data_IF_092987560873
#
_entry.id   IF_092987560873
#
_cell.length_a   1.000
_cell.length_b   1.000
_cell.length_c   1.000
_cell.angle_alpha   90.00
_cell.angle_beta   90.00
_cell.angle_gamma   90.00
#
_symmetry.space_group_name_H-M   'P 1'
#
loop_
_entity.id
_entity.type
_entity.pdbx_description
1 polymer ?
#
# COMPACT_ATOMS: atom_id res chain seq x y z
N UNK A 1 12.54 0.96 30.31
CA UNK A 1 13.01 0.58 31.46
C UNK A 1 13.69 -0.25 31.84
N UNK A 2 15.10 -0.49 31.81
CA UNK A 2 15.82 -1.72 31.94
C UNK A 2 16.02 -2.06 33.75
N UNK A 3 15.93 -0.86 34.31
CA UNK A 3 16.79 -0.95 35.36
C UNK A 3 15.79 -1.88 36.74
N UNK A 4 14.55 -1.92 36.17
CA UNK A 4 13.80 -2.88 37.01
C UNK A 4 13.66 -4.01 37.02
N UNK A 5 13.94 -4.60 35.82
CA UNK A 5 14.31 -5.93 35.67
C UNK A 5 15.84 -6.33 35.76
N UNK A 6 16.70 -6.09 35.65
CA UNK A 6 18.15 -5.98 35.66
C UNK A 6 18.80 -5.65 36.77
N UNK A 7 18.24 -4.91 38.23
CA UNK A 7 19.01 -4.36 39.38
C UNK A 7 20.04 -4.55 40.49
N UNK A 8 20.18 -5.66 39.93
CA UNK A 8 21.64 -6.63 40.39
C UNK A 8 22.39 -7.00 39.73
N UNK A 9 22.45 -6.52 38.31
CA UNK A 9 23.59 -7.04 37.29
C UNK A 9 23.93 -5.83 36.99
N UNK A 10 25.21 -5.86 36.10
CA UNK A 10 25.94 -4.93 35.80
C UNK A 10 25.20 -4.90 34.22
N UNK A 11 24.63 -3.97 33.14
CA UNK A 11 23.89 -3.88 32.54
C UNK A 11 24.78 -3.05 31.72
N UNK A 12 25.62 -3.54 30.35
CA UNK A 12 26.41 -2.74 28.76
C UNK A 12 25.16 -2.49 28.38
N UNK A 13 25.15 -0.92 28.08
CA UNK A 13 24.41 -0.15 26.79
C UNK A 13 24.98 0.11 25.77
N UNK A 14 24.16 -0.36 24.36
CA UNK A 14 24.69 0.22 23.27
C UNK A 14 23.94 1.73 22.71
N UNK A 15 24.40 2.19 21.89
CA UNK A 15 23.41 3.21 21.03
C UNK A 15 22.52 2.79 20.74
N UNK A 16 21.35 3.56 20.71
CA UNK A 16 20.12 3.23 20.78
C UNK A 16 19.74 3.57 19.23
N UNK A 17 18.90 2.75 18.21
CA UNK A 17 18.39 2.86 17.14
C UNK A 17 17.06 3.73 17.11
N UNK A 18 16.87 4.77 16.05
CA UNK A 18 15.58 5.43 16.11
C UNK A 18 14.72 4.34 15.47
N UNK A 19 13.51 3.97 16.53
CA UNK A 19 12.31 3.69 15.78
C UNK A 19 11.24 4.25 15.39
N UNK A 20 10.64 4.46 14.57
CA UNK A 20 9.63 4.91 13.62
C UNK A 20 8.80 3.85 12.72
N UNK A 21 7.49 4.63 12.82
CA UNK A 21 6.48 3.84 11.90
C UNK A 21 6.77 4.09 10.77
N UNK A 22 6.65 3.20 9.82
CA UNK A 22 6.91 3.34 8.34
C UNK A 22 6.05 1.93 7.74
N UNK A 23 5.34 2.84 7.13
CA UNK A 23 4.18 1.88 6.07
C UNK A 23 4.77 1.91 4.58
N UNK A 24 4.42 0.45 3.91
CA UNK A 24 5.11 0.33 2.29
C UNK A 24 3.57 0.51 1.33
N UNK A 25 2.81 1.41 2.18
CA UNK A 25 1.97 1.36 0.72
C UNK A 25 2.24 2.47 -0.31
N UNK A 26 1.41 2.22 -1.41
CA UNK A 26 1.93 3.12 -1.97
C UNK A 26 1.05 3.12 -3.25
N UNK A 27 0.53 4.61 -4.07
CA UNK A 27 -0.16 4.23 -5.42
C UNK A 27 -0.13 3.58 -6.40
N UNK A 28 0.81 3.16 -6.45
CA UNK A 28 1.27 1.99 -7.68
C UNK A 28 0.85 0.43 -6.83
N UNK A 29 0.74 0.31 -5.62
CA UNK A 29 0.54 -0.89 -4.94
C UNK A 29 -1.03 -1.13 -5.33
N UNK A 30 -1.63 0.33 -4.87
CA UNK A 30 -3.28 0.28 -4.82
C UNK A 30 -3.19 0.02 -6.47
N UNK A 31 -2.90 0.39 -7.23
CA UNK A 31 -3.34 0.40 -9.09
C UNK A 31 -3.17 -0.85 -9.00
N UNK A 32 -2.06 -1.80 -8.85
CA UNK A 32 -2.08 -3.22 -8.93
C UNK A 32 -2.83 -4.04 -8.51
N UNK A 33 -2.89 -3.89 -7.15
CA UNK A 33 -4.58 -4.58 -6.65
C UNK A 33 -5.54 -3.91 -7.23
N UNK A 34 -6.06 -3.00 -7.52
CA UNK A 34 -6.97 -2.78 -8.83
C UNK A 34 -7.12 -3.44 -10.19
N UNK A 35 -6.09 -3.68 -9.75
CA UNK A 35 -5.98 -4.40 -11.52
C UNK A 35 -6.30 -6.25 -11.12
N UNK A 36 -6.20 -6.64 -9.84
CA UNK A 36 -6.25 -7.89 -9.95
C UNK A 36 -8.19 -7.94 -9.68
N UNK A 37 -9.45 -6.98 -9.73
CA UNK A 37 -10.46 -7.00 -10.24
C UNK A 37 -10.73 -7.09 -11.48
N UNK A 38 -12.22 -7.95 -11.59
CA UNK A 38 -12.59 -8.11 -13.04
C UNK A 38 -13.01 -6.72 -13.49
N UNK A 39 -12.19 -6.36 -14.64
CA UNK A 39 -12.80 -4.98 -15.47
C UNK A 39 -14.26 -4.40 -15.88
N UNK A 40 -15.36 -5.54 -15.29
CA UNK A 40 -16.11 -5.41 -15.27
C UNK A 40 -16.94 -4.57 -14.00
N UNK A 41 -16.35 -5.55 -12.87
CA UNK A 41 -16.04 -4.57 -11.38
C UNK A 41 -16.03 -3.16 -11.52
N UNK A 42 -14.98 -3.03 -11.72
CA UNK A 42 -14.09 -2.08 -11.89
C UNK A 42 -14.80 -0.45 -12.85
N UNK A 43 -15.10 -1.45 -13.49
CA UNK A 43 -16.25 -0.31 -14.59
C UNK A 43 -17.54 0.30 -13.81
N UNK A 44 -18.00 -0.78 -13.30
CA UNK A 44 -19.48 -0.52 -12.18
C UNK A 44 -19.11 0.54 -11.11
N UNK A 45 -17.97 0.41 -10.81
CA UNK A 45 -17.90 1.13 -9.54
C UNK A 45 -17.39 2.65 -9.91
N UNK A 46 -16.32 2.94 -11.42
CA UNK A 46 -16.60 4.12 -11.81
C UNK A 46 -17.88 4.48 -12.09
N UNK A 47 -19.05 4.19 -12.55
CA UNK A 47 -20.06 4.35 -12.93
C UNK A 47 -21.19 4.61 -12.09
N UNK A 48 -20.94 4.66 -10.58
CA UNK A 48 -21.51 4.67 -9.22
C UNK A 48 -20.99 6.07 -8.74
N UNK A 49 -20.00 6.02 -8.88
CA UNK A 49 -19.06 6.88 -7.56
C UNK A 49 -18.48 8.06 -8.11
N UNK A 50 -17.78 7.84 -9.63
CA UNK A 50 -17.42 8.62 -10.66
C UNK A 50 -16.05 8.70 -10.61
N UNK A 51 -15.30 7.71 -9.43
CA UNK A 51 -14.03 7.10 -8.70
C UNK A 51 -13.75 6.60 -8.06
N UNK A 52 -12.61 6.12 -7.25
CA UNK A 52 -12.10 4.64 -6.55
C UNK A 52 -11.11 5.36 -5.39
N UNK A 53 -12.05 5.26 -4.75
CA UNK A 53 -11.24 5.83 -3.39
C UNK A 53 -10.45 4.58 -2.09
N UNK A 54 -9.25 4.89 -2.69
CA UNK A 54 -8.54 3.14 -1.67
C UNK A 54 -8.04 3.71 -0.33
N UNK A 55 -8.22 3.39 0.70
CA UNK A 55 -7.55 3.85 1.62
C UNK A 55 -6.55 2.43 2.44
N UNK A 56 -5.43 3.09 3.08
CA UNK A 56 -4.78 2.45 3.40
C UNK A 56 -4.72 1.93 5.30
N UNK A 57 -5.54 0.35 5.49
CA UNK A 57 -5.50 0.32 6.76
C UNK A 57 -4.25 0.42 8.01
N UNK A 58 -3.34 0.35 7.46
CA UNK A 58 -2.07 0.51 8.10
C UNK A 58 -1.59 1.76 8.58
N UNK A 59 -1.70 2.65 7.45
CA UNK A 59 -1.18 3.79 7.51
C UNK A 59 -2.41 5.11 7.51
N UNK A 60 -3.79 5.29 7.13
CA UNK A 60 -4.95 5.69 6.75
C UNK A 60 -4.30 6.48 5.50
N UNK A 61 -3.48 6.32 4.64
CA UNK A 61 -3.16 7.25 3.56
C UNK A 61 -4.29 6.58 2.49
N UNK A 62 -4.85 8.28 1.66
CA UNK A 62 -5.84 7.93 0.80
C UNK A 62 -5.65 7.83 -0.71
N UNK A 63 -5.87 7.00 -1.66
CA UNK A 63 -5.56 7.46 -2.83
C UNK A 63 -6.61 7.09 -3.97
N UNK A 64 -6.87 8.04 -4.38
CA UNK A 64 -7.87 8.38 -5.64
C UNK A 64 -7.54 8.10 -6.50
N UNK A 65 -8.43 7.34 -8.12
CA UNK A 65 -8.30 6.82 -8.66
C UNK A 65 -9.36 7.45 -9.71
N UNK A 66 -9.23 8.44 -10.79
CA UNK A 66 -9.69 8.89 -11.51
C UNK A 66 -10.02 8.01 -12.86
N UNK A 67 -11.40 7.79 -13.42
CA UNK A 67 -11.90 7.46 -14.71
C UNK A 67 -10.54 7.05 -15.84
N UNK A 68 -9.62 8.38 -16.00
CA UNK A 68 -8.50 8.26 -16.33
C UNK A 68 -7.45 7.89 -16.17
N UNK A 69 -7.09 8.17 -14.77
CA UNK A 69 -5.93 7.32 -14.11
C UNK A 69 -6.54 5.83 -14.07
N UNK A 70 -7.59 4.75 -13.97
CA UNK A 70 -7.98 3.48 -14.60
C UNK A 70 -7.43 3.28 -15.68
N UNK A 71 -8.13 3.94 -17.09
CA UNK A 71 -8.08 3.46 -18.03
C UNK A 71 -6.34 3.68 -18.75
N UNK A 72 -5.85 4.26 -18.12
CA UNK A 72 -4.52 4.62 -18.08
C UNK A 72 -3.89 3.29 -17.83
N UNK A 73 -4.09 2.51 -16.28
CA UNK A 73 -3.52 1.38 -15.97
C UNK A 73 -4.14 0.34 -16.70
N UNK A 74 -5.32 0.30 -17.48
CA UNK A 74 -5.38 -0.71 -18.51
C UNK A 74 -4.60 -0.79 -19.79
N UNK A 75 -4.00 -0.07 -20.13
CA UNK A 75 -3.52 0.47 -21.37
C UNK A 75 -1.80 0.19 -21.26
N UNK A 76 -1.90 0.27 -19.85
CA UNK A 76 -0.06 -0.48 -19.68
C UNK A 76 0.17 -1.43 -19.50
N UNK A 77 -0.82 -2.21 -19.26
CA UNK A 77 -0.74 -3.06 -18.74
C UNK A 77 -0.95 -4.37 -20.00
N UNK A 78 -1.02 -3.97 -21.17
CA UNK A 78 -1.27 -4.95 -22.77
C UNK A 78 0.38 -5.50 -22.83
N UNK A 79 1.42 -4.96 -22.24
CA UNK A 79 2.70 -5.26 -22.78
C UNK A 79 3.25 -6.54 -21.80
N UNK A 80 2.70 -6.60 -20.89
CA UNK A 80 3.62 -7.45 -19.64
C UNK A 80 2.57 -8.67 -19.49
N UNK A 81 1.75 -8.86 -19.79
CA UNK A 81 1.03 -10.20 -20.06
C UNK A 81 1.69 -11.75 -20.64
N UNK A 82 2.38 -11.27 -21.32
CA UNK A 82 3.65 -12.15 -22.62
C UNK A 82 4.95 -13.00 -22.18
N UNK A 83 5.18 -12.57 -20.36
CA UNK A 83 6.19 -13.18 -19.95
C UNK A 83 5.60 -14.60 -19.06
N UNK A 84 4.91 -15.54 -19.22
CA UNK A 84 4.50 -16.65 -18.81
C UNK A 84 5.96 -17.44 -19.20
N UNK A 85 6.90 -17.43 -17.40
CA UNK A 85 7.31 -18.48 -17.49
C UNK A 85 6.91 -19.94 -16.56
#
# INVERSE_FOLDING_TARGET
MLYRLYHQEEVTLYEPQPVVFRCSCSRQRCADALLTLPADEVAEMLEQDGNIDMNCDYCGSHYLFTPTDVAALYTGNTDESDRLH
#
